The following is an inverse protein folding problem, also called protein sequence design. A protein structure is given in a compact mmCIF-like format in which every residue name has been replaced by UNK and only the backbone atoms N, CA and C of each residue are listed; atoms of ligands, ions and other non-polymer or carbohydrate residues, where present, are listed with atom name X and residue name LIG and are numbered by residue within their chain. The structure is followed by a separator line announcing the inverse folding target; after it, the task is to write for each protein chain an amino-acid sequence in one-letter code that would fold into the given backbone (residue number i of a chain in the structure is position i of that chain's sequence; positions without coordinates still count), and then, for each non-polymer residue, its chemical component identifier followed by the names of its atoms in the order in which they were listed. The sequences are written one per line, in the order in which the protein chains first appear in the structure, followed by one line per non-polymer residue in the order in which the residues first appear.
data_IF_859168857133
#
_entry.id   IF_859168857133
#
_cell.length_a   1.000
_cell.length_b   1.000
_cell.length_c   1.000
_cell.angle_alpha   90.00
_cell.angle_beta   90.00
_cell.angle_gamma   90.00
#
_symmetry.space_group_name_H-M   'P 1'
#
loop_
_entity.id
_entity.type
_entity.pdbx_description
1 polymer ?
#
# COMPACT_ATOMS: atom_id res chain seq x y z
N UNK A 1 -4.87 1.16 10.32
CA UNK A 1 -4.28 2.22 9.22
C UNK A 1 -4.57 3.82 9.36
N UNK A 2 -4.17 4.53 9.52
CA UNK A 2 -4.48 6.07 9.28
C UNK A 2 -4.33 6.36 7.68
N UNK A 3 -5.05 7.52 6.82
CA UNK A 3 -5.32 7.97 5.63
C UNK A 3 -5.15 9.45 6.00
N UNK A 4 -4.06 10.22 5.96
CA UNK A 4 -4.43 11.56 5.97
C UNK A 4 -4.55 12.19 4.42
N UNK A 5 -5.34 13.46 4.62
CA UNK A 5 -5.00 14.44 3.65
C UNK A 5 -4.16 15.70 3.40
N UNK A 6 -3.70 16.21 2.57
CA UNK A 6 -3.10 17.15 2.55
C UNK A 6 -3.04 18.53 3.35
N UNK A 7 -4.73 18.11 3.61
CA UNK A 7 -5.51 19.30 4.65
C UNK A 7 -5.61 19.18 5.71
N UNK A 8 -4.91 17.87 6.59
CA UNK A 8 -5.22 17.50 8.12
C UNK A 8 -6.27 16.30 8.52
N UNK A 9 -7.43 16.24 7.27
CA UNK A 9 -8.24 15.53 7.64
C UNK A 9 -7.93 14.11 7.64
N UNK A 10 -7.88 13.24 8.46
CA UNK A 10 -7.41 11.66 9.01
C UNK A 10 -8.87 10.83 9.22
N UNK A 11 -8.41 9.79 8.21
CA UNK A 11 -9.63 8.81 8.78
C UNK A 11 -8.63 7.75 9.30
N UNK A 12 -8.79 7.37 10.48
CA UNK A 12 -8.70 5.98 10.78
C UNK A 12 -9.03 4.64 10.90
N UNK A 13 -8.77 4.00 10.60
CA UNK A 13 -9.44 2.49 9.90
C UNK A 13 -8.54 1.13 11.28
N UNK A 14 -9.54 0.42 11.75
CA UNK A 14 -8.94 -0.73 12.41
C UNK A 14 -9.17 -2.01 11.51
N UNK A 15 -8.54 -2.35 11.23
CA UNK A 15 -8.91 -4.02 10.03
C UNK A 15 -9.09 -5.00 11.33
N UNK A 16 -9.94 -5.92 11.62
CA UNK A 16 -9.97 -7.51 12.17
C UNK A 16 -10.17 -8.38 11.01
N UNK A 17 -8.94 -9.45 11.33
CA UNK A 17 -9.01 -10.21 10.06
C UNK A 17 -9.49 -11.58 10.70
N UNK A 18 -10.43 -12.26 10.33
CA UNK A 18 -11.32 -13.27 10.78
C UNK A 18 -10.10 -14.99 10.50
N UNK A 19 -9.51 -14.61 9.51
CA UNK A 19 -8.29 -15.69 9.52
C UNK A 19 -6.66 -15.04 10.22
N UNK A 20 -6.31 -16.46 10.84
CA UNK A 20 -4.87 -15.96 11.39
C UNK A 20 -3.54 -15.63 10.08
N UNK A 21 -3.14 -14.14 10.13
CA UNK A 21 -2.68 -13.51 9.09
C UNK A 21 -1.25 -13.46 9.74
N UNK A 22 -0.24 -14.27 8.99
CA UNK A 22 0.91 -13.92 9.47
C UNK A 22 1.45 -12.27 9.05
N UNK A 23 2.50 -11.44 10.03
CA UNK A 23 2.74 -10.44 9.76
C UNK A 23 2.50 -9.81 8.51
N UNK A 24 3.45 -10.45 7.47
CA UNK A 24 3.20 -9.89 6.13
C UNK A 24 2.52 -9.94 5.75
N UNK A 25 1.50 -10.89 5.88
CA UNK A 25 -0.03 -10.84 4.91
C UNK A 25 -1.18 -9.79 5.73
N UNK A 26 -0.91 -9.60 6.93
CA UNK A 26 -1.75 -8.48 7.14
C UNK A 26 -1.50 -7.26 7.19
N UNK A 27 -0.09 -6.87 7.13
CA UNK A 27 0.03 -5.54 6.66
C UNK A 27 0.13 -5.50 5.23
N UNK A 28 0.18 -6.28 4.25
CA UNK A 28 -0.23 -6.93 2.54
C UNK A 28 -2.05 -5.91 2.47
N UNK A 29 -2.85 -6.83 3.15
CA UNK A 29 -3.77 -6.05 3.40
C UNK A 29 -4.29 -4.80 3.82
N UNK A 30 -3.73 -4.20 4.82
CA UNK A 30 -3.70 -3.26 5.02
C UNK A 30 -3.32 -2.09 4.03
N UNK A 31 -2.27 -2.33 3.50
CA UNK A 31 -1.79 -1.84 2.42
C UNK A 31 -2.50 -1.67 1.24
N UNK A 32 -3.17 -2.51 0.74
CA UNK A 32 -4.47 -2.90 -0.26
C UNK A 32 -5.76 -2.22 0.29
N UNK A 33 -6.04 -1.86 1.59
CA UNK A 33 -7.10 -1.08 1.84
C UNK A 33 -7.26 0.02 2.07
N UNK A 34 -5.83 0.82 2.38
CA UNK A 34 -5.51 1.86 2.03
C UNK A 34 -5.06 2.60 0.72
N UNK A 35 -4.85 1.63 -0.50
CA UNK A 35 -4.91 2.28 -1.38
C UNK A 35 -6.21 2.11 -1.86
N UNK A 36 -6.69 1.60 -1.77
CA UNK A 36 -8.23 0.98 -2.03
C UNK A 36 -9.00 1.97 -2.13
N UNK A 37 -9.11 2.46 -0.65
CA UNK A 37 -9.20 4.10 -0.16
C UNK A 37 -8.62 5.13 -0.29
N UNK A 38 -7.76 5.45 -0.77
CA UNK A 38 -7.62 6.84 -1.44
C UNK A 38 -7.80 6.71 -2.82
N UNK A 39 -7.48 5.69 -3.95
CA UNK A 39 -8.60 5.89 -5.06
C UNK A 39 -9.70 5.41 -4.58
N UNK A 40 -10.65 5.43 -4.03
CA UNK A 40 -12.40 5.76 -4.11
C UNK A 40 -12.07 7.29 -3.55
N UNK A 41 -11.25 7.54 -2.70
CA UNK A 41 -11.56 9.21 -2.71
C UNK A 41 -10.98 10.03 -3.64
N UNK A 42 -10.72 9.26 -4.75
CA UNK A 42 -10.08 10.38 -5.86
C UNK A 42 -8.48 11.09 -5.98
N UNK A 43 -7.56 10.55 -4.84
CA UNK A 43 -6.68 11.06 -4.59
C UNK A 43 -5.74 10.64 -6.05
N UNK A 44 -4.32 11.92 -6.36
CA UNK A 44 -4.21 12.03 -7.58
C UNK A 44 -2.57 11.28 -7.42
N UNK A 45 -2.23 11.84 -6.39
CA UNK A 45 -0.81 10.75 -5.38
C UNK A 45 -1.22 10.62 -4.23
N UNK A 46 -0.33 9.46 -3.72
CA UNK A 46 0.18 8.98 -2.45
C UNK A 46 1.16 8.62 -1.84
N UNK A 47 1.32 9.16 -0.22
CA UNK A 47 2.72 8.64 0.36
C UNK A 47 2.26 7.51 0.88
N UNK A 48 3.04 6.70 0.80
CA UNK A 48 3.22 5.12 2.09
C UNK A 48 4.24 5.18 3.11
N UNK A 49 3.68 5.10 4.08
CA UNK A 49 4.64 4.30 5.02
C UNK A 49 4.11 2.97 6.24
N UNK A 50 5.14 2.26 5.89
CA UNK A 50 5.34 1.13 6.22
C UNK A 50 6.29 0.96 7.26
N UNK A 51 6.21 -0.10 8.40
CA UNK A 51 7.10 -0.56 9.15
C UNK A 51 7.79 -2.18 8.80
N UNK A 52 7.38 -2.24 8.04
CA UNK A 52 7.61 -3.58 7.20
C UNK A 52 8.49 -3.11 6.08
N UNK A 53 9.81 -4.08 6.23
CA UNK A 53 10.83 -4.15 5.16
C UNK A 53 10.50 -4.05 4.29
N UNK A 54 9.79 -6.20 4.56
CA UNK A 54 9.59 -6.88 3.20
C UNK A 54 8.87 -6.13 2.43
N UNK A 55 7.03 -5.17 2.95
CA UNK A 55 6.60 -5.02 1.97
C UNK A 55 7.21 -3.95 0.83
N UNK A 56 8.14 -2.98 1.49
CA UNK A 56 8.71 -2.29 1.06
C UNK A 56 9.60 -2.75 0.06
N UNK A 57 10.54 -3.38 0.43
CA UNK A 57 11.06 -3.73 -0.40
C UNK A 57 10.51 -4.26 -1.77
N UNK A 58 9.39 -5.22 -1.52
CA UNK A 58 8.81 -6.07 -2.67
C UNK A 58 8.31 -4.80 -3.61
N UNK A 59 7.70 -3.84 -2.92
CA UNK A 59 6.92 -2.66 -3.70
C UNK A 59 8.04 -2.31 -4.27
N UNK A 60 9.23 -1.58 -3.94
CA UNK A 60 10.02 -1.10 -4.45
C UNK A 60 11.00 -2.04 -5.78
N UNK A 61 10.74 -3.07 -6.03
CA UNK A 61 10.74 -4.29 -7.10
C UNK A 61 12.34 -4.51 -6.19
N UNK A 62 12.94 -4.59 -4.90
CA UNK A 62 13.98 -4.92 -4.63
C UNK A 62 14.05 -6.40 -4.27
N UNK A 63 13.16 -6.14 -3.81
CA UNK A 63 12.80 -8.00 -3.18
C UNK A 63 11.97 -8.41 -4.00
N UNK A 64 12.24 -10.49 -4.85
CA UNK A 64 10.96 -10.97 -5.04
C UNK A 64 10.50 -11.68 -4.20
N UNK A 65 9.06 -11.33 -4.68
CA UNK A 65 7.71 -12.43 -3.53
C UNK A 65 7.95 -13.98 -4.29
N UNK A 66 8.19 -14.88 -3.59
CA UNK A 66 8.37 -16.19 -3.55
C UNK A 66 6.92 -17.21 -3.67
N UNK A 67 5.94 -16.46 -3.00
CA UNK A 67 5.19 -17.44 -2.60
C UNK A 67 3.91 -16.92 -3.08
N UNK A 68 3.11 -18.09 -3.76
CA UNK A 68 1.90 -17.49 -5.19
C UNK A 68 0.71 -16.28 -4.56
N UNK A 69 1.05 -16.70 -3.26
CA UNK A 69 0.14 -15.90 -2.52
C UNK A 69 0.37 -14.04 -2.01
N UNK A 70 1.97 -14.07 -1.75
CA UNK A 70 2.75 -13.18 -2.04
C UNK A 70 2.82 -12.65 -3.26
N UNK A 71 3.01 -13.02 -4.35
CA UNK A 71 2.95 -12.41 -5.86
C UNK A 71 1.56 -11.98 -5.95
N UNK A 72 0.52 -12.96 -5.50
CA UNK A 72 -1.01 -11.95 -5.98
C UNK A 72 -1.24 -11.03 -5.09
N UNK A 73 -0.61 -10.60 -3.79
CA UNK A 73 -0.49 -9.30 -3.19
C UNK A 73 0.61 -8.61 -3.93
N UNK A 74 1.41 -8.52 -4.46
CA UNK A 74 2.22 -7.44 -5.22
C UNK A 74 1.70 -7.06 -5.79
N UNK A 75 1.46 -8.19 -6.61
CA UNK A 75 0.61 -7.81 -8.34
C UNK A 75 -0.78 -6.79 -7.64
N UNK A 76 -1.66 -7.14 -7.04
CA UNK A 76 -2.83 -6.58 -6.95
C UNK A 76 -2.40 -4.72 -6.25
N UNK A 77 -1.10 -4.85 -5.46
CA UNK A 77 -0.55 -3.50 -5.01
C UNK A 77 0.21 -2.60 -5.83
N UNK A 78 0.59 -3.07 -6.77
CA UNK A 78 1.52 -2.64 -8.52
C UNK A 78 0.30 -2.26 -8.64
N UNK A 79 -0.49 -2.91 -9.30
CA UNK A 79 -1.86 -2.44 -10.10
C UNK A 79 -2.62 -1.29 -9.75
N UNK A 80 -2.89 -0.82 -8.43
CA UNK A 80 -3.48 0.25 -7.70
C UNK A 80 -2.44 1.33 -7.58
N UNK A 81 -1.23 1.05 -7.18
CA UNK A 81 0.03 1.93 -7.74
C UNK A 81 -0.13 2.66 -8.63
N UNK A 82 -0.45 2.01 -9.83
CA UNK A 82 0.08 2.85 -11.22
C UNK A 82 -2.01 3.26 -11.34
N UNK A 83 -2.52 3.58 -10.29
CA UNK A 83 -3.62 4.48 -10.82
C UNK A 83 -2.95 6.29 -10.35
N UNK A 84 -2.23 5.91 -9.23
CA UNK A 84 -1.57 7.60 -8.81
C UNK A 84 -0.70 8.10 -9.73
N UNK A 85 -0.07 9.40 -9.95
CA UNK A 85 0.51 9.91 -10.66
C UNK A 85 2.25 9.69 -9.89
N UNK A 86 2.67 9.49 -10.60
CA UNK A 86 4.10 9.18 -10.17
C UNK A 86 4.74 10.84 -10.00
N UNK A 87 5.70 10.93 -9.10
CA UNK A 87 6.62 11.55 -8.66
C UNK A 87 7.45 12.08 -9.94
N UNK A 88 7.50 13.14 -10.63
CA UNK A 88 8.66 13.76 -11.71
C UNK A 88 10.10 14.06 -10.88
N UNK A 89 10.83 13.30 -10.71
CA UNK A 89 11.78 13.48 -9.80
C UNK A 89 13.20 14.69 -11.13
N UNK A 90 12.40 15.29 -11.80
CA UNK A 90 13.33 16.54 -12.84
C UNK A 90 13.88 17.73 -11.53
N UNK A 91 14.62 17.01 -11.06
CA UNK A 91 15.77 17.92 -10.49
C UNK A 91 16.14 19.23 -11.48
N UNK A 92 15.97 20.62 -11.43
CA UNK A 92 16.41 21.45 -12.38
C UNK A 92 17.59 21.90 -10.76
#
# INVERSE_FOLDING_TARGET
MVVTTPEGDAVECAMRFDFRAINNQAEYEVLLASLRVCVALGADKVEIFSDSQMVINQVLDEYQAKDEHMIGYLTSATELLKRFKRKNNNKN
#
